data_IF_862816437990
#
_entry.id   IF_862816437990
#
_cell.length_a   1.000
_cell.length_b   1.000
_cell.length_c   1.000
_cell.angle_alpha   90.00
_cell.angle_beta   90.00
_cell.angle_gamma   90.00
#
_symmetry.space_group_name_H-M   'P 1'
#
loop_
_entity.id
_entity.type
_entity.pdbx_description
1 polymer ?
#
# COMPACT_ATOMS: atom_id res chain seq x y z
N UNK A 1 34.07 3.79 -0.61
CA UNK A 1 35.17 3.68 1.21
C UNK A 1 35.19 2.41 1.40
N UNK A 2 36.38 1.46 2.23
CA UNK A 2 36.07 0.13 2.62
C UNK A 2 35.84 0.73 4.31
N UNK A 3 35.50 -0.25 5.01
CA UNK A 3 34.80 -0.02 6.48
C UNK A 3 35.24 -1.40 7.07
N UNK A 4 36.44 -1.31 7.88
CA UNK A 4 37.11 -2.40 8.54
C UNK A 4 36.02 -2.52 10.33
N UNK A 5 35.44 -3.75 10.24
CA UNK A 5 34.82 -3.85 11.46
C UNK A 5 35.79 -4.73 12.19
N UNK A 6 36.37 -4.41 13.44
CA UNK A 6 36.79 -5.17 14.49
C UNK A 6 35.83 -5.66 15.38
N UNK A 7 35.33 -7.30 15.06
CA UNK A 7 34.19 -7.93 15.65
C UNK A 7 35.16 -9.05 16.83
N UNK A 8 34.49 -8.66 18.12
CA UNK A 8 35.17 -9.57 19.23
C UNK A 8 34.05 -10.65 19.47
N UNK A 9 34.03 -11.59 19.30
CA UNK A 9 33.30 -12.86 19.63
C UNK A 9 33.41 -13.11 21.08
N UNK A 10 32.26 -12.66 22.16
CA UNK A 10 32.13 -13.17 23.44
C UNK A 10 31.55 -14.08 23.40
N UNK A 11 31.09 -14.66 22.80
CA UNK A 11 29.94 -16.30 22.79
C UNK A 11 29.49 -16.74 21.82
N UNK A 12 29.37 -17.66 21.52
CA UNK A 12 28.82 -18.73 20.58
C UNK A 12 28.01 -19.47 21.14
N UNK A 13 26.58 -19.30 20.62
CA UNK A 13 25.41 -19.78 20.95
C UNK A 13 24.99 -20.77 20.19
N UNK A 14 24.30 -21.91 20.22
CA UNK A 14 23.50 -22.65 19.07
C UNK A 14 22.04 -22.66 19.35
N UNK A 15 21.51 -22.62 18.11
CA UNK A 15 19.96 -22.15 18.27
C UNK A 15 19.03 -23.55 18.51
N UNK A 16 19.06 -23.83 19.63
CA UNK A 16 17.96 -24.54 20.00
C UNK A 16 16.45 -24.21 19.94
N UNK A 17 16.32 -24.93 18.55
CA UNK A 17 14.51 -25.22 17.95
C UNK A 17 13.65 -25.78 19.05
N UNK A 18 12.93 -25.56 19.89
CA UNK A 18 11.78 -26.35 20.24
C UNK A 18 11.11 -27.46 19.32
N UNK A 19 10.62 -28.44 20.35
CA UNK A 19 9.60 -29.32 19.51
C UNK A 19 8.40 -28.07 18.98
N UNK A 20 7.35 -28.91 17.90
CA UNK A 20 6.68 -28.51 17.64
C UNK A 20 5.07 -28.98 18.59
N UNK A 21 5.51 -28.16 19.61
CA UNK A 21 4.49 -28.77 20.30
C UNK A 21 3.46 -27.69 21.09
N UNK A 22 2.78 -28.48 22.28
CA UNK A 22 1.40 -27.27 22.80
C UNK A 22 2.24 -26.39 23.20
N UNK A 23 3.38 -26.37 23.67
CA UNK A 23 4.40 -25.46 24.61
C UNK A 23 4.66 -23.98 24.07
N UNK A 24 5.16 -24.57 22.90
CA UNK A 24 5.94 -23.67 21.77
C UNK A 24 4.31 -22.95 21.16
N UNK A 25 3.12 -23.29 21.28
CA UNK A 25 1.46 -22.67 20.34
C UNK A 25 1.11 -21.57 22.11
N UNK A 26 1.72 -22.14 22.90
CA UNK A 26 1.55 -21.32 24.16
C UNK A 26 2.06 -19.98 24.20
N UNK A 27 3.29 -20.16 23.88
CA UNK A 27 4.17 -19.25 23.26
C UNK A 27 4.00 -18.09 22.51
N UNK A 28 2.84 -18.32 21.59
CA UNK A 28 2.16 -17.50 20.14
C UNK A 28 0.75 -17.24 20.83
N UNK A 29 0.46 -17.47 22.04
CA UNK A 29 -0.78 -17.27 22.32
C UNK A 29 -2.07 -17.96 21.70
N UNK A 30 -1.46 -19.25 21.43
CA UNK A 30 -2.39 -20.57 20.62
C UNK A 30 -2.39 -21.31 21.82
N UNK A 31 -3.87 -22.28 22.22
CA UNK A 31 -3.82 -22.79 23.44
C UNK A 31 -3.11 -24.08 22.66
N UNK A 32 -3.21 -24.94 21.46
CA UNK A 32 -2.37 -26.32 20.51
C UNK A 32 -1.68 -25.79 19.24
N UNK A 33 -1.00 -27.37 19.28
CA UNK A 33 -0.03 -27.09 18.15
C UNK A 33 -0.80 -26.58 16.27
N UNK A 34 -1.68 -27.45 16.66
CA UNK A 34 -3.24 -27.54 15.60
C UNK A 34 -3.54 -25.79 15.28
N UNK A 35 -4.24 -25.37 16.18
CA UNK A 35 -4.95 -23.90 16.28
C UNK A 35 -3.84 -22.95 16.00
N UNK A 36 -2.20 -23.24 16.47
CA UNK A 36 -1.14 -22.46 15.94
C UNK A 36 -0.91 -22.64 14.22
N UNK A 37 -1.06 -23.68 13.84
CA UNK A 37 -0.89 -23.88 12.65
C UNK A 37 -2.20 -22.82 11.82
N UNK A 38 -3.09 -23.76 12.26
CA UNK A 38 -4.16 -23.33 11.27
C UNK A 38 -4.02 -21.68 11.63
N UNK A 39 -3.58 -20.94 12.48
CA UNK A 39 -3.75 -19.08 12.44
C UNK A 39 -2.43 -18.95 11.63
N UNK A 40 -1.47 -19.44 11.67
CA UNK A 40 -0.33 -19.74 10.32
C UNK A 40 -0.96 -19.72 8.99
N UNK A 41 -1.43 -21.06 8.90
CA UNK A 41 -2.00 -21.01 7.64
C UNK A 41 -3.11 -19.96 7.10
N UNK A 42 -4.07 -19.40 8.10
CA UNK A 42 -5.00 -18.47 7.72
C UNK A 42 -4.08 -16.97 7.19
N UNK A 43 -2.98 -16.67 7.94
CA UNK A 43 -2.48 -15.27 8.02
C UNK A 43 -1.53 -15.10 6.69
N UNK A 44 -0.82 -16.76 6.30
CA UNK A 44 -0.25 -17.04 4.81
C UNK A 44 -1.33 -16.97 3.72
N UNK A 45 -2.22 -17.27 3.89
CA UNK A 45 -3.67 -17.62 3.39
C UNK A 45 -3.74 -15.82 2.82
N UNK A 46 -4.12 -15.03 4.03
CA UNK A 46 -4.31 -13.75 3.55
C UNK A 46 -3.60 -12.66 2.90
N UNK A 47 -2.40 -13.45 3.86
CA UNK A 47 -0.99 -12.50 2.91
C UNK A 47 -1.34 -12.71 0.94
N UNK A 48 -1.14 -14.12 1.40
CA UNK A 48 -0.90 -14.33 -0.48
C UNK A 48 -2.09 -13.87 -1.36
N UNK A 49 -3.24 -14.00 -0.76
CA UNK A 49 -4.60 -13.30 -1.17
C UNK A 49 -4.53 -11.82 -2.05
N UNK A 50 -3.81 -11.08 -0.92
CA UNK A 50 -3.52 -9.53 -0.83
C UNK A 50 -2.00 -9.45 -1.65
N UNK A 51 -1.59 -10.41 -1.83
CA UNK A 51 0.01 -10.04 -2.69
C UNK A 51 -0.50 -10.47 -4.61
N UNK A 52 -2.02 -11.12 -4.74
CA UNK A 52 -2.38 -11.76 -5.21
C UNK A 52 -3.37 -10.71 -6.16
N UNK A 53 -4.08 -10.23 -4.87
CA UNK A 53 -4.79 -9.40 -5.42
C UNK A 53 -3.82 -7.81 -6.18
N UNK A 54 -2.95 -7.40 -5.43
CA UNK A 54 -2.29 -6.23 -6.00
C UNK A 54 -1.76 -6.46 -7.16
N UNK A 55 -1.16 -7.69 -7.42
CA UNK A 55 -0.64 -8.15 -8.54
C UNK A 55 -1.50 -7.95 -9.83
N UNK A 56 -2.50 -8.34 -9.58
CA UNK A 56 -3.78 -8.58 -11.04
C UNK A 56 -4.17 -7.10 -11.21
N UNK A 57 -4.22 -5.86 -10.02
CA UNK A 57 -4.66 -4.46 -10.14
C UNK A 57 -3.82 -4.12 -10.98
N UNK A 58 -2.32 -4.75 -10.47
CA UNK A 58 -1.16 -4.01 -11.30
C UNK A 58 -1.12 -4.43 -12.76
N UNK A 59 -1.54 -5.55 -13.17
CA UNK A 59 -1.51 -6.21 -14.54
C UNK A 59 -2.42 -5.50 -15.29
N UNK A 60 -3.87 -5.33 -14.65
CA UNK A 60 -5.10 -4.57 -15.44
C UNK A 60 -4.45 -2.94 -15.91
N UNK A 61 -4.18 -2.14 -14.93
CA UNK A 61 -3.67 -1.09 -15.50
C UNK A 61 -2.84 -1.24 -16.01
N UNK A 62 -1.71 -1.45 -16.29
CA UNK A 62 -0.45 -2.09 -17.09
C UNK A 62 -1.36 -2.06 -18.27
N UNK A 63 -2.01 -3.22 -18.29
CA UNK A 63 -2.76 -3.76 -19.40
C UNK A 63 -3.19 -2.17 -20.29
N UNK A 64 -4.38 -1.52 -19.13
CA UNK A 64 -5.10 -0.45 -19.72
C UNK A 64 -4.11 0.52 -20.55
N UNK A 65 -3.11 0.99 -19.69
CA UNK A 65 -2.51 2.19 -20.17
C UNK A 65 -1.68 1.81 -21.54
N UNK A 66 -1.20 -0.04 -21.86
CA UNK A 66 -0.57 -0.23 -23.02
C UNK A 66 -1.66 0.12 -24.22
N UNK A 67 -2.61 0.16 -23.82
CA UNK A 67 -3.90 -0.37 -24.81
C UNK A 67 -4.33 1.42 -25.24
N UNK A 68 -4.21 2.21 -24.39
CA UNK A 68 -5.03 3.67 -24.63
C UNK A 68 -3.76 4.60 -24.44
N UNK A 69 -2.77 4.83 -25.74
CA UNK A 69 -1.95 6.19 -25.68
C UNK A 69 -2.78 7.24 -25.59
N UNK A 70 -2.06 8.30 -24.61
CA UNK A 70 -2.70 9.73 -24.40
C UNK A 70 -1.81 10.59 -23.46
N UNK A 71 -1.32 11.94 -24.20
CA UNK A 71 -0.72 12.94 -23.10
C UNK A 71 -1.85 12.78 -21.69
N UNK A 72 -0.81 13.08 -21.05
CA UNK A 72 -0.89 13.48 -19.90
C UNK A 72 -0.93 15.18 -19.13
N UNK A 73 -1.52 15.88 -18.79
CA UNK A 73 -0.98 17.60 -18.14
C UNK A 73 -0.09 17.43 -17.69
N UNK A 74 1.12 17.97 -18.10
CA UNK A 74 2.21 18.45 -17.42
C UNK A 74 2.06 18.59 -15.83
N UNK A 75 0.88 19.30 -15.75
CA UNK A 75 0.36 19.93 -13.89
C UNK A 75 0.42 18.85 -13.01
N UNK A 76 -0.65 17.97 -13.64
CA UNK A 76 -0.61 16.63 -12.83
C UNK A 76 0.09 15.86 -12.76
N UNK A 77 1.18 15.85 -13.74
CA UNK A 77 2.41 15.09 -13.48
C UNK A 77 3.41 15.93 -12.32
N UNK A 78 3.72 17.22 -12.28
CA UNK A 78 4.17 17.77 -11.23
C UNK A 78 4.01 17.33 -9.85
N UNK A 79 2.15 17.70 -9.56
CA UNK A 79 1.63 17.40 -8.59
C UNK A 79 2.47 15.76 -8.28
N UNK A 80 2.09 14.67 -8.99
CA UNK A 80 2.15 13.45 -8.65
C UNK A 80 3.39 13.40 -8.10
N UNK A 81 4.84 13.79 -9.02
CA UNK A 81 5.76 14.08 -8.60
C UNK A 81 6.48 14.51 -6.72
N UNK A 82 5.74 15.72 -6.73
CA UNK A 82 5.79 16.26 -5.05
C UNK A 82 5.15 15.22 -4.31
N UNK A 83 4.07 14.72 -4.86
CA UNK A 83 3.76 13.39 -4.33
C UNK A 83 4.60 12.55 -3.39
N UNK A 84 4.97 12.29 -4.86
CA UNK A 84 6.35 11.25 -4.17
C UNK A 84 7.31 11.61 -3.49
N UNK A 85 8.08 13.09 -3.94
CA UNK A 85 8.85 13.46 -3.02
C UNK A 85 8.43 13.67 -1.43
N UNK A 86 7.35 13.66 -1.72
CA UNK A 86 7.20 13.93 0.18
C UNK A 86 6.87 13.03 0.54
N UNK A 87 6.36 11.89 -0.18
CA UNK A 87 6.40 10.18 0.57
C UNK A 87 7.85 9.70 0.81
N UNK A 88 8.94 9.89 -0.46
CA UNK A 88 10.19 9.66 0.16
C UNK A 88 10.91 10.57 1.60
N UNK A 89 10.57 11.11 1.91
CA UNK A 89 11.02 11.84 2.41
C UNK A 89 10.52 11.68 3.77
N UNK A 90 9.36 11.68 3.80
CA UNK A 90 8.87 10.90 5.16
C UNK A 90 9.38 9.69 5.29
N UNK A 91 9.60 8.41 4.92
CA UNK A 91 10.31 7.35 4.70
C UNK A 91 11.74 7.56 4.90
N UNK A 92 12.56 8.39 4.10
CA UNK A 92 13.38 8.71 4.70
C UNK A 92 13.95 9.03 5.97
N UNK A 93 13.65 9.79 6.79
CA UNK A 93 13.43 10.39 7.69
C UNK A 93 12.87 9.27 8.82
N UNK A 94 11.87 8.34 8.64
CA UNK A 94 11.36 7.51 9.40
C UNK A 94 12.55 6.47 10.08
N UNK A 95 13.37 6.25 8.69
CA UNK A 95 14.38 5.36 8.87
C UNK A 95 15.96 5.64 8.63
N UNK A 96 15.94 7.16 9.52
CA UNK A 96 17.32 7.57 9.73
C UNK A 96 17.96 7.85 8.09
N UNK A 97 17.67 7.91 7.48
CA UNK A 97 18.33 7.78 6.06
C UNK A 97 18.51 9.49 5.59
N UNK A 98 19.53 9.29 4.91
CA UNK A 98 19.26 11.24 4.30
C UNK A 98 18.61 11.41 3.01
N UNK A 99 17.76 12.54 3.08
CA UNK A 99 16.94 12.68 2.22
C UNK A 99 18.01 13.40 1.04
N UNK A 100 17.33 12.42 -0.22
CA UNK A 100 18.04 12.87 -1.63
C UNK A 100 17.55 14.15 -2.00
N UNK A 101 18.26 14.50 -2.63
CA UNK A 101 17.89 16.27 -3.48
C UNK A 101 16.79 15.63 -4.31
N UNK A 102 15.95 16.54 -3.98
CA UNK A 102 14.77 17.03 -4.93
C UNK A 102 14.79 16.65 -6.34
N UNK A 103 15.61 17.14 -7.35
CA UNK A 103 16.23 17.11 -8.52
C UNK A 103 16.07 15.75 -8.86
N UNK A 104 16.95 15.25 -8.15
CA UNK A 104 17.61 13.52 -8.37
C UNK A 104 15.91 13.06 -8.33
N UNK A 105 15.14 13.09 -7.01
CA UNK A 105 14.36 12.59 -7.09
C UNK A 105 12.81 12.71 -8.53
N UNK A 106 12.86 14.06 -8.35
CA UNK A 106 11.86 14.37 -9.69
C UNK A 106 11.98 13.60 -10.45
N UNK A 107 13.71 13.85 -11.11
CA UNK A 107 14.22 13.06 -12.81
C UNK A 107 13.61 11.19 -12.30
N UNK A 108 13.95 10.71 -11.36
CA UNK A 108 13.64 9.46 -10.74
C UNK A 108 12.58 8.91 -11.50
N UNK A 109 11.14 9.74 -10.73
CA UNK A 109 9.68 9.74 -10.51
C UNK A 109 9.02 10.20 -11.95
N UNK A 110 9.87 11.15 -12.45
CA UNK A 110 8.96 11.56 -13.98
C UNK A 110 8.24 10.42 -14.79
N UNK A 111 8.86 9.54 -15.10
CA UNK A 111 8.37 8.04 -16.01
C UNK A 111 7.20 7.66 -15.08
N UNK A 112 7.32 7.19 -13.51
CA UNK A 112 6.46 6.85 -12.69
C UNK A 112 4.98 7.74 -12.88
N UNK A 113 5.36 8.45 -12.14
CA UNK A 113 4.28 9.75 -12.33
C UNK A 113 3.95 10.10 -13.41
N UNK A 114 4.04 9.97 -14.95
CA UNK A 114 3.41 9.69 -16.05
C UNK A 114 2.26 9.09 -15.73
N UNK A 115 2.69 7.41 -15.50
CA UNK A 115 1.84 6.67 -15.39
C UNK A 115 0.85 6.24 -14.48
N UNK A 116 1.37 6.61 -12.84
CA UNK A 116 0.39 7.44 -12.16
C UNK A 116 -0.72 7.91 -12.81
N UNK A 117 -0.35 8.94 -13.33
CA UNK A 117 -1.72 10.10 -13.73
C UNK A 117 -2.43 9.64 -14.49
N UNK A 118 -1.62 8.70 -15.84
CA UNK A 118 -2.24 7.89 -16.82
C UNK A 118 -3.45 7.03 -16.18
N UNK A 119 -2.66 6.49 -14.88
CA UNK A 119 -3.96 5.21 -14.32
C UNK A 119 -5.06 6.07 -13.97
N UNK A 120 -4.81 7.20 -13.14
CA UNK A 120 -6.13 7.89 -12.03
C UNK A 120 -7.21 8.45 -13.67
N UNK A 121 -6.54 9.02 -15.01
CA UNK A 121 -6.87 9.46 -15.49
C UNK A 121 -8.17 8.56 -16.55
N UNK A 122 -7.71 7.13 -16.54
CA UNK A 122 -8.24 6.15 -16.90
C UNK A 122 -9.45 5.26 -16.57
N UNK A 123 -8.95 5.13 -14.95
CA UNK A 123 -10.03 4.95 -13.99
C UNK A 123 -11.23 5.96 -13.98
N UNK A 124 -10.59 7.19 -13.64
CA UNK A 124 -11.98 7.87 -13.67
C UNK A 124 -12.65 8.24 -14.60
N UNK A 125 -11.97 7.92 -16.06
CA UNK A 125 -13.16 7.81 -17.38
C UNK A 125 -13.76 6.45 -16.97
N UNK A 126 -13.24 5.22 -16.73
CA UNK A 126 -14.03 4.06 -16.90
C UNK A 126 -15.45 4.26 -15.45
N UNK A 127 -14.63 4.70 -14.06
CA UNK A 127 -15.52 4.74 -13.33
C UNK A 127 -16.93 5.71 -14.04
N UNK A 128 -17.02 7.32 -14.23
CA UNK A 128 -17.90 7.97 -14.86
C UNK A 128 -18.86 7.14 -15.93
N UNK A 129 -18.14 6.71 -16.69
CA UNK A 129 -18.83 5.59 -18.19
C UNK A 129 -19.73 4.53 -17.11
N UNK A 130 -19.69 4.16 -16.09
CA UNK A 130 -20.02 3.40 -15.28
C UNK A 130 -21.23 3.75 -14.06
N UNK A 131 -20.54 4.73 -13.56
CA UNK A 131 -21.55 5.59 -12.87
C UNK A 131 -21.57 4.77 -11.31
N UNK A 132 -19.62 4.57 -11.55
CA UNK A 132 -18.85 4.33 -9.69
C UNK A 132 -19.13 5.56 -8.66
N UNK A 133 -19.54 5.40 -8.12
CA UNK A 133 -19.77 6.71 -7.00
C UNK A 133 -19.21 6.56 -5.68
N UNK A 134 -18.11 6.99 -4.99
CA UNK A 134 -18.34 7.04 -3.37
C UNK A 134 -19.59 7.72 -2.69
N UNK A 135 -20.06 6.55 -1.89
CA UNK A 135 -20.72 7.12 -0.67
C UNK A 135 -19.77 7.66 0.48
N UNK A 136 -20.69 8.15 1.52
CA UNK A 136 -20.44 8.53 2.79
C UNK A 136 -19.74 7.17 3.44
N UNK A 137 -20.66 6.23 3.21
CA UNK A 137 -20.53 5.30 3.82
C UNK A 137 -18.96 4.41 3.72
N UNK A 138 -19.15 4.40 2.46
CA UNK A 138 -17.42 4.37 1.98
C UNK A 138 -16.26 4.53 2.56
N UNK A 139 -16.63 5.82 2.40
CA UNK A 139 -15.38 6.75 3.53
C UNK A 139 -15.48 6.67 4.72
N UNK A 140 -17.01 6.37 5.72
CA UNK A 140 -17.03 6.37 6.96
C UNK A 140 -16.33 4.79 7.38
N UNK A 141 -16.38 3.61 6.55
CA UNK A 141 -15.78 2.63 6.85
C UNK A 141 -14.34 2.37 6.47
N UNK A 142 -13.64 2.85 5.61
CA UNK A 142 -12.32 3.63 4.99
C UNK A 142 -11.61 4.17 6.18
N UNK A 143 -12.39 5.19 7.22
CA UNK A 143 -11.69 5.93 8.12
C UNK A 143 -11.71 4.75 9.39
N UNK A 144 -12.62 3.74 9.81
CA UNK A 144 -12.96 2.95 10.68
C UNK A 144 -12.09 1.70 10.32
N UNK A 145 -11.56 1.51 9.14
CA UNK A 145 -10.29 0.33 9.21
C UNK A 145 -8.65 1.48 9.08
N UNK A 146 -8.87 2.11 8.80
CA UNK A 146 -7.48 3.11 9.45
C UNK A 146 -6.99 3.52 11.06
N UNK A 147 -8.70 3.89 11.56
CA UNK A 147 -8.65 4.31 12.84
C UNK A 147 -7.98 2.73 13.62
N UNK A 148 -8.55 1.22 13.07
CA UNK A 148 -8.26 -0.03 14.02
C UNK A 148 -6.49 -0.11 13.50
N UNK A 149 -6.10 -0.49 12.14
CA UNK A 149 -4.74 -0.25 12.06
C UNK A 149 -4.09 0.54 12.51
N UNK A 150 -4.20 1.94 12.85
CA UNK A 150 -3.71 2.91 13.55
C UNK A 150 -3.61 2.92 15.62
N UNK A 151 -4.24 2.00 16.09
CA UNK A 151 -5.32 1.81 16.99
C UNK A 151 -5.76 3.28 17.67
N UNK A 152 -6.58 4.21 16.56
CA UNK A 152 -6.94 5.24 16.68
C UNK A 152 -8.20 5.53 16.88
N UNK A 153 -8.89 6.76 17.46
CA UNK A 153 -10.40 6.92 17.46
C UNK A 153 -10.69 7.13 16.46
N UNK A 154 -12.30 6.55 15.48
CA UNK A 154 -12.55 7.16 14.08
C UNK A 154 -12.34 8.76 14.06
N UNK A 155 -12.83 9.33 15.23
CA UNK A 155 -13.51 10.86 15.10
C UNK A 155 -11.59 11.61 14.65
N UNK A 156 -10.93 10.42 15.72
CA UNK A 156 -9.49 11.27 15.61
C UNK A 156 -8.94 11.01 14.56
N UNK A 157 -8.58 10.38 13.28
CA UNK A 157 -8.49 9.83 11.97
C UNK A 157 -9.28 11.25 11.25
N UNK A 158 -10.71 11.15 11.05
CA UNK A 158 -11.69 12.06 10.63
C UNK A 158 -10.83 13.63 10.94
N UNK A 159 -10.60 13.93 11.83
CA UNK A 159 -9.59 15.36 12.44
C UNK A 159 -8.68 15.34 11.58
N UNK A 160 -8.24 14.20 11.25
CA UNK A 160 -6.66 14.14 10.85
C UNK A 160 -6.39 14.21 9.24
N UNK A 161 -7.71 13.94 8.60
CA UNK A 161 -7.68 14.12 7.43
C UNK A 161 -8.98 15.34 6.76
N UNK A 162 -8.93 16.25 7.58
CA UNK A 162 -10.37 17.33 7.49
C UNK A 162 -9.19 18.24 7.98
N UNK A 163 -8.48 18.12 8.99
CA UNK A 163 -6.90 19.64 9.14
C UNK A 163 -6.61 19.65 8.11
N UNK A 164 -5.47 18.58 7.16
CA UNK A 164 -4.97 18.62 5.88
C UNK A 164 -5.80 18.14 4.67
N UNK A 165 -5.81 19.70 4.61
CA UNK A 165 -6.33 20.32 3.17
C UNK A 165 -6.15 19.67 1.96
N UNK A 166 -7.10 18.68 1.24
CA UNK A 166 -7.20 17.78 0.09
C UNK A 166 -6.55 16.24 0.69
N UNK A 167 -6.61 16.19 2.04
CA UNK A 167 -6.32 14.48 2.69
C UNK A 167 -7.80 14.07 2.05
N UNK A 168 -8.88 14.53 2.47
CA UNK A 168 -10.03 13.78 2.49
C UNK A 168 -10.26 13.26 0.68
N UNK A 169 -10.31 14.41 0.10
CA UNK A 169 -10.65 14.22 -1.49
C UNK A 169 -9.71 13.31 -1.58
N UNK A 170 -8.36 13.02 -1.42
CA UNK A 170 -7.32 12.01 -1.94
C UNK A 170 -7.93 10.64 -1.32
N UNK A 171 -8.42 10.88 0.02
CA UNK A 171 -9.43 9.36 0.20
C UNK A 171 -10.26 8.91 -0.24
N UNK A 172 -11.05 9.80 -0.81
CA UNK A 172 -12.42 9.70 -1.65
C UNK A 172 -11.81 9.00 -2.87
N UNK A 173 -10.25 9.67 -3.84
CA UNK A 173 -10.16 9.17 -5.15
C UNK A 173 -9.62 8.12 -4.93
N UNK A 174 -8.91 7.71 -3.77
CA UNK A 174 -8.45 6.73 -4.00
C UNK A 174 -9.77 5.40 -3.88
N UNK A 175 -10.41 5.67 -2.76
CA UNK A 175 -11.79 4.36 -2.93
C UNK A 175 -12.83 4.40 -4.03
N UNK A 176 -12.83 5.55 -4.58
CA UNK A 176 -13.25 5.41 -5.88
C UNK A 176 -12.27 4.44 -7.01
N UNK A 177 -10.65 4.79 -7.20
CA UNK A 177 -10.02 4.26 -7.93
C UNK A 177 -9.88 2.86 -7.48
N UNK A 178 -10.33 2.13 -6.56
CA UNK A 178 -10.35 0.96 -5.70
C UNK A 178 -11.59 0.44 -5.84
N UNK A 179 -12.69 0.93 -6.53
CA UNK A 179 -13.86 0.32 -6.60
C UNK A 179 -13.74 0.00 -8.24
N UNK A 180 -13.43 0.96 -8.87
CA UNK A 180 -13.30 1.07 -10.38
C UNK A 180 -12.67 -0.07 -10.92
N UNK A 181 -11.07 -0.23 -9.95
CA UNK A 181 -10.37 -1.75 -10.45
C UNK A 181 -11.23 -3.05 -9.53
N UNK A 182 -12.31 -3.11 -8.80
CA UNK A 182 -12.64 -4.01 -8.40
C UNK A 182 -14.24 -4.53 -9.39
N UNK A 183 -14.13 -3.93 -9.81
CA UNK A 183 -15.78 -3.75 -10.93
C UNK A 183 -14.78 -4.52 -12.32
N UNK A 184 -13.29 -3.81 -12.47
CA UNK A 184 -13.12 -4.40 -13.38
C UNK A 184 -12.59 -5.52 -13.53
N UNK A 185 -11.65 -6.10 -12.14
CA UNK A 185 -11.47 -7.44 -11.83
C UNK A 185 -12.84 -8.02 -11.30
N UNK A 186 -14.06 -8.13 -11.48
CA UNK A 186 -15.58 -9.02 -11.42
C UNK A 186 -15.33 -9.34 -12.83
N UNK A 187 -15.20 -7.95 -13.46
CA UNK A 187 -15.58 -8.27 -14.73
C UNK A 187 -14.65 -9.18 -15.47
N UNK A 188 -13.50 -9.06 -15.61
CA UNK A 188 -12.35 -9.77 -16.48
C UNK A 188 -12.51 -10.89 -16.18
N UNK A 189 -12.32 -11.56 -17.16
CA UNK A 189 -11.54 -13.07 -17.44
C UNK A 189 -10.10 -13.57 -16.70
N UNK A 190 -9.75 -13.98 -15.54
CA UNK A 190 -8.67 -13.92 -14.67
C UNK A 190 -8.43 -15.72 -15.02
N UNK A 191 -7.77 -15.63 -15.98
CA UNK A 191 -6.78 -16.96 -16.42
C UNK A 191 -5.77 -17.25 -15.35
#
# INVERSE_FOLDING_TARGET
>A
KEVLFKVSVTETKKKNVPPVDDELAQGANCSTVEELRKTIRENLSKKKEGEINLNYKKEILDELIRRHDFDVPTSMVYGEIESMIHHEKQDAERRGREVRPEAELAKEFEAKARENVKSVLLLEAIGKKDKIETTDEDVKKAIEEIATRNNLKPEEVTKLYTVREGSMDALKSRLFADKVLEMILEKSTIE
#
